data_IF_183766296951
#
_entry.id   IF_183766296951
#
_cell.length_a   1.000
_cell.length_b   1.000
_cell.length_c   1.000
_cell.angle_alpha   90.00
_cell.angle_beta   90.00
_cell.angle_gamma   90.00
#
_symmetry.space_group_name_H-M   'P 1'
#
loop_
_entity.id
_entity.type
_entity.pdbx_description
1 polymer ?
#
# COMPACT_ATOMS: atom_id res chain seq x y z
N UNK A 1 2.84 -14.27 11.64
CA UNK A 1 1.41 -14.34 10.72
C UNK A 1 1.27 -13.12 9.44
N UNK A 2 0.96 -13.42 8.83
CA UNK A 2 1.01 -12.65 7.53
C UNK A 2 0.19 -11.26 7.65
N UNK A 3 0.85 -9.91 8.10
CA UNK A 3 0.15 -9.00 8.00
C UNK A 3 -0.22 -8.60 6.41
N UNK A 4 -1.80 -8.93 6.02
CA UNK A 4 -2.35 -9.11 4.23
C UNK A 4 -2.54 -7.36 4.34
N UNK A 5 -1.46 -6.85 3.50
CA UNK A 5 -2.30 -5.19 3.93
C UNK A 5 -3.40 -5.13 2.72
N UNK A 6 -4.24 -4.87 3.47
CA UNK A 6 -5.04 -4.90 2.09
C UNK A 6 -5.26 -3.43 1.89
N UNK A 7 -4.17 -3.30 0.71
CA UNK A 7 -4.70 -2.05 -0.11
C UNK A 7 -6.35 -1.84 -0.53
N UNK A 8 -6.32 -0.55 -0.16
CA UNK A 8 -7.71 -0.19 -0.93
C UNK A 8 -7.36 -0.29 -2.02
N UNK A 9 -8.16 -1.52 -2.38
CA UNK A 9 -8.79 -0.97 -3.97
C UNK A 9 -9.75 -0.05 -4.40
N UNK A 10 -8.98 1.34 -4.68
CA UNK A 10 -9.54 2.55 -4.68
C UNK A 10 -10.01 2.37 -6.27
N UNK A 11 -11.54 2.22 -6.69
CA UNK A 11 -12.09 1.97 -8.03
C UNK A 11 -11.80 2.09 -9.15
N UNK A 12 -10.86 1.76 -9.83
CA UNK A 12 -10.47 2.31 -11.04
C UNK A 12 -11.42 1.53 -11.88
N UNK A 13 -12.33 2.23 -12.37
CA UNK A 13 -13.20 1.63 -13.16
C UNK A 13 -13.35 0.23 -14.06
N UNK A 14 -13.85 -0.33 -13.70
CA UNK A 14 -13.15 -1.86 -13.99
C UNK A 14 -13.45 -2.01 -15.38
N UNK A 15 -12.37 -2.11 -16.02
CA UNK A 15 -12.25 -2.13 -17.61
C UNK A 15 -12.10 -3.91 -17.17
N UNK A 16 -13.33 -4.54 -17.50
CA UNK A 16 -13.48 -6.15 -17.73
C UNK A 16 -12.97 -6.84 -19.05
N UNK A 17 -11.99 -7.32 -18.83
CA UNK A 17 -11.46 -8.28 -20.23
C UNK A 17 -12.61 -8.52 -21.13
N UNK A 18 -12.25 -8.44 -22.57
CA UNK A 18 -12.92 -8.95 -22.85
C UNK A 18 -13.10 -10.27 -22.91
N UNK A 19 -14.48 -11.41 -22.33
CA UNK A 19 -14.68 -12.37 -22.24
C UNK A 19 -14.42 -13.78 -23.20
N UNK A 20 -14.01 -13.52 -24.64
CA UNK A 20 -13.18 -13.96 -25.56
C UNK A 20 -12.39 -13.20 -26.31
N UNK A 21 -11.59 -14.19 -26.70
CA UNK A 21 -10.71 -13.48 -27.99
C UNK A 21 -11.33 -13.01 -28.92
N UNK A 22 -10.65 -11.66 -29.34
CA UNK A 22 -11.90 -10.57 -30.65
C UNK A 22 -11.04 -10.49 -32.07
N UNK A 23 -11.34 -10.56 -33.15
CA UNK A 23 -10.42 -10.32 -33.99
C UNK A 23 -10.38 -9.29 -34.45
N UNK A 24 -9.40 -8.41 -34.58
CA UNK A 24 -9.36 -6.64 -35.40
C UNK A 24 -8.47 -7.18 -36.14
N UNK A 25 -9.47 -6.53 -37.68
CA UNK A 25 -8.58 -6.23 -38.90
C UNK A 25 -8.17 -4.32 -38.50
N UNK A 26 -6.96 -4.47 -39.04
CA UNK A 26 -5.98 -3.13 -39.21
C UNK A 26 -5.51 -3.01 -40.78
N UNK A 27 -5.86 -1.76 -41.32
CA UNK A 27 -5.59 -1.19 -42.50
C UNK A 27 -3.96 -0.88 -42.14
N UNK A 28 -3.30 -2.00 -43.16
CA UNK A 28 -1.71 -1.47 -42.67
C UNK A 28 -1.46 -0.48 -44.37
N UNK A 29 -0.27 0.40 -43.51
CA UNK A 29 0.13 1.95 -44.45
C UNK A 29 0.79 1.38 -45.87
N UNK A 30 1.45 0.80 -46.21
CA UNK A 30 1.89 0.07 -46.72
C UNK A 30 0.92 -0.38 -48.05
N UNK A 31 -0.41 -0.65 -47.94
CA UNK A 31 -1.41 -1.43 -48.23
C UNK A 31 -1.68 -2.72 -48.03
N UNK A 32 -3.19 -3.12 -48.04
CA UNK A 32 -3.51 -4.29 -47.33
C UNK A 32 -4.41 -4.23 -46.20
N UNK A 33 -4.27 -5.40 -45.42
CA UNK A 33 -4.77 -5.13 -44.37
C UNK A 33 -4.49 -6.58 -43.09
N UNK A 34 -3.85 -6.26 -42.09
CA UNK A 34 -3.53 -6.90 -40.94
C UNK A 34 -4.70 -7.78 -40.42
N UNK A 35 -5.46 -9.03 -40.24
CA UNK A 35 -5.73 -9.18 -39.44
C UNK A 35 -5.46 -10.83 -38.38
N UNK A 36 -5.20 -9.88 -36.68
CA UNK A 36 -4.96 -10.76 -35.72
C UNK A 36 -6.10 -10.83 -34.54
N UNK A 37 -5.74 -11.86 -34.06
CA UNK A 37 -6.70 -12.66 -32.78
C UNK A 37 -5.95 -11.34 -31.64
N UNK A 38 -7.28 -10.89 -30.70
CA UNK A 38 -6.53 -9.90 -29.72
C UNK A 38 -6.62 -10.83 -28.84
N UNK A 39 -5.76 -10.71 -27.92
CA UNK A 39 -6.13 -11.84 -26.30
C UNK A 39 -6.86 -11.40 -25.70
N UNK A 40 -7.48 -12.36 -25.25
CA UNK A 40 -8.55 -12.11 -24.09
C UNK A 40 -8.06 -11.20 -23.11
N UNK A 41 -6.88 -11.08 -22.44
CA UNK A 41 -6.00 -10.92 -21.52
C UNK A 41 -5.52 -8.95 -21.86
N UNK A 42 -6.09 -8.41 -23.00
CA UNK A 42 -5.31 -6.72 -23.94
C UNK A 42 -6.72 -6.39 -23.57
N UNK A 43 -6.67 -5.46 -23.09
CA UNK A 43 -7.80 -3.82 -22.80
C UNK A 43 -7.13 -2.96 -23.29
N UNK A 44 -6.22 -2.97 -24.24
CA UNK A 44 -6.35 -1.41 -25.46
C UNK A 44 -7.59 -1.53 -26.27
N UNK A 45 -8.02 -0.72 -26.83
CA UNK A 45 -9.28 -0.46 -27.36
C UNK A 45 -9.35 -0.40 -28.98
N UNK A 46 -7.59 -0.26 -29.21
CA UNK A 46 -6.95 -0.61 -30.66
C UNK A 46 -7.68 0.66 -31.97
N UNK A 47 -9.21 1.26 -31.26
CA UNK A 47 -9.48 2.21 -32.17
C UNK A 47 -8.77 2.72 -32.91
N UNK A 48 -7.75 3.97 -32.16
CA UNK A 48 -6.74 4.40 -33.20
C UNK A 48 -5.95 3.80 -34.06
N UNK A 49 -5.34 2.91 -33.64
CA UNK A 49 -4.76 2.10 -34.79
C UNK A 49 -5.80 1.55 -36.09
N UNK A 50 -7.06 0.99 -35.99
CA UNK A 50 -7.73 0.55 -36.90
C UNK A 50 -7.94 1.69 -37.98
N UNK A 51 -8.13 3.04 -37.07
CA UNK A 51 -8.75 4.20 -37.96
C UNK A 51 -7.49 4.57 -38.96
N UNK A 52 -6.52 4.77 -38.19
CA UNK A 52 -4.99 5.55 -39.01
C UNK A 52 -4.62 4.36 -39.70
N UNK A 53 -4.31 3.03 -39.53
CA UNK A 53 -3.45 1.91 -40.18
C UNK A 53 -2.29 2.05 -39.41
N UNK A 54 -1.56 1.41 -39.39
CA UNK A 54 -0.59 0.32 -38.59
C UNK A 54 0.38 -0.06 -39.50
N UNK A 55 2.18 0.27 -39.10
CA UNK A 55 2.52 -0.67 -39.55
C UNK A 55 2.77 -2.01 -38.41
N UNK A 56 3.12 -3.35 -39.10
CA UNK A 56 2.70 -4.14 -38.00
C UNK A 56 3.61 -4.50 -36.92
N UNK A 57 4.98 -4.02 -37.20
CA UNK A 57 5.89 -3.98 -35.82
C UNK A 57 5.50 -2.83 -34.77
N UNK A 58 4.26 -1.91 -35.20
CA UNK A 58 3.59 -1.39 -34.32
C UNK A 58 2.51 -1.82 -33.46
N UNK A 59 2.60 -3.00 -33.46
CA UNK A 59 1.24 -3.47 -33.25
C UNK A 59 1.61 -4.13 -31.61
N UNK A 60 0.43 -3.41 -30.59
CA UNK A 60 1.21 -3.58 -29.36
C UNK A 60 -0.02 -3.87 -28.49
N UNK A 61 0.05 -5.45 -27.51
CA UNK A 61 -1.39 -5.47 -26.82
C UNK A 61 -0.70 -5.28 -25.41
N UNK A 62 -1.94 -4.71 -24.46
CA UNK A 62 -1.37 -4.32 -23.32
C UNK A 62 -2.85 -4.60 -22.66
N UNK A 63 -2.35 -5.37 -21.46
CA UNK A 63 -3.48 -5.47 -20.40
C UNK A 63 -3.24 -4.35 -19.29
N UNK A 64 -4.45 -4.71 -18.14
CA UNK A 64 -4.56 -3.60 -17.46
C UNK A 64 -3.60 -3.68 -16.41
N UNK A 65 -3.44 -2.16 -16.40
CA UNK A 65 -1.74 -1.95 -15.27
C UNK A 65 -2.31 -2.17 -14.03
N UNK A 66 -1.76 -2.70 -13.01
CA UNK A 66 -1.46 -2.49 -11.83
C UNK A 66 -0.75 -1.51 -11.28
N UNK A 67 -0.80 -0.41 -10.55
CA UNK A 67 0.15 0.70 -10.30
C UNK A 67 -0.32 0.73 -8.87
N UNK A 68 0.93 1.76 -8.21
CA UNK A 68 1.54 2.23 -7.13
C UNK A 68 1.31 3.35 -7.21
N UNK A 69 0.03 4.39 -7.03
CA UNK A 69 0.18 5.41 -6.93
C UNK A 69 0.24 6.53 -5.61
N UNK A 70 0.77 7.48 -5.75
CA UNK A 70 1.21 8.39 -4.83
C UNK A 70 0.34 9.76 -4.96
N UNK A 71 -0.05 10.24 -4.18
CA UNK A 71 -0.24 11.59 -4.14
C UNK A 71 1.15 12.65 -3.47
N UNK A 72 1.96 12.85 -3.85
CA UNK A 72 3.06 14.06 -4.06
C UNK A 72 2.53 15.57 -4.28
N UNK A 73 2.22 16.41 -3.00
CA UNK A 73 1.92 17.89 -2.78
C UNK A 73 1.19 18.17 -3.79
N UNK A 74 0.04 17.38 -3.66
CA UNK A 74 -1.75 17.05 -4.85
C UNK A 74 -1.17 16.97 -6.06
N UNK A 75 -0.13 16.31 -6.14
CA UNK A 75 0.28 16.00 -7.83
C UNK A 75 0.16 14.47 -7.47
N UNK A 76 -0.60 13.72 -8.44
CA UNK A 76 -0.88 12.34 -8.49
C UNK A 76 0.68 11.51 -9.28
N UNK A 77 1.34 10.87 -8.70
CA UNK A 77 2.49 10.36 -9.15
C UNK A 77 2.47 8.93 -9.14
N UNK A 78 2.89 8.07 -10.34
CA UNK A 78 2.62 6.34 -10.01
C UNK A 78 4.60 6.18 -9.80
N UNK A 79 4.82 5.36 -9.06
CA UNK A 79 6.39 4.95 -8.56
C UNK A 79 6.45 3.76 -8.95
N UNK A 80 5.28 2.84 -9.71
CA UNK A 80 5.74 1.56 -10.33
C UNK A 80 4.09 1.21 -11.00
N UNK A 81 4.52 0.72 -12.27
CA UNK A 81 3.29 0.41 -12.79
C UNK A 81 4.03 -0.75 -13.16
N UNK A 82 2.78 -2.23 -12.86
CA UNK A 82 3.27 -3.48 -13.79
C UNK A 82 2.08 -3.70 -14.91
N UNK A 83 2.03 -3.95 -16.34
CA UNK A 83 1.23 -4.18 -17.35
C UNK A 83 1.50 -6.04 -17.87
N UNK A 84 0.73 -7.05 -18.80
CA UNK A 84 1.23 -7.76 -19.43
C UNK A 84 1.17 -7.33 -20.64
N UNK A 85 2.44 -7.38 -21.36
CA UNK A 85 2.77 -6.67 -23.00
C UNK A 85 2.81 -7.83 -24.27
N UNK A 86 2.49 -7.45 -24.70
CA UNK A 86 2.95 -8.20 -26.32
C UNK A 86 3.32 -7.48 -27.51
N UNK A 87 4.14 -7.74 -28.24
CA UNK A 87 4.43 -6.82 -29.57
C UNK A 87 4.76 -7.89 -30.97
N UNK A 88 3.29 -8.54 -31.09
CA UNK A 88 3.78 -10.23 -31.89
C UNK A 88 4.45 -10.39 -33.58
N UNK A 89 4.79 -8.94 -33.53
CA UNK A 89 5.49 -8.99 -34.87
C UNK A 89 6.73 -8.27 -34.65
N UNK A 90 7.41 -7.45 -33.54
CA UNK A 90 8.97 -7.23 -33.22
C UNK A 90 9.86 -8.16 -33.77
N UNK A 91 10.58 -7.71 -34.08
CA UNK A 91 11.98 -8.67 -34.84
C UNK A 91 12.35 -9.32 -33.58
N UNK A 92 12.26 -9.01 -32.37
CA UNK A 92 12.77 -9.34 -31.38
C UNK A 92 12.07 -10.34 -30.73
N UNK A 93 12.74 -11.64 -30.52
CA UNK A 93 11.75 -13.33 -29.77
C UNK A 93 11.13 -12.64 -28.79
N UNK A 94 11.80 -12.48 -27.71
CA UNK A 94 11.69 -12.11 -26.54
C UNK A 94 10.36 -10.96 -26.43
N UNK A 95 10.54 -10.10 -26.96
CA UNK A 95 8.83 -9.21 -27.29
C UNK A 95 7.96 -9.88 -27.87
N UNK A 96 7.84 -10.66 -28.97
CA UNK A 96 6.77 -11.35 -29.77
C UNK A 96 6.02 -12.69 -28.85
N UNK A 97 6.43 -12.44 -27.28
CA UNK A 97 5.49 -13.84 -26.40
C UNK A 97 5.02 -12.94 -25.36
N UNK A 98 3.76 -12.78 -24.91
CA UNK A 98 3.42 -12.41 -23.71
C UNK A 98 4.40 -12.38 -22.58
N UNK A 99 4.47 -10.50 -21.87
CA UNK A 99 5.46 -10.70 -21.04
C UNK A 99 5.00 -9.95 -19.86
N UNK A 100 5.40 -9.69 -18.65
CA UNK A 100 5.22 -8.53 -17.73
C UNK A 100 6.65 -7.36 -17.83
N UNK A 101 5.72 -6.02 -17.94
CA UNK A 101 6.49 -4.96 -18.35
C UNK A 101 6.11 -4.31 -16.66
N UNK A 102 7.48 -4.16 -16.15
CA UNK A 102 7.20 -3.28 -15.17
C UNK A 102 8.25 -1.83 -15.20
N UNK A 103 7.31 -1.14 -14.92
CA UNK A 103 7.76 0.71 -15.53
C UNK A 103 8.15 1.16 -14.08
N UNK A 104 9.03 1.61 -13.30
CA UNK A 104 9.40 2.53 -12.44
C UNK A 104 9.51 4.00 -13.02
N UNK A 105 8.70 4.69 -12.91
CA UNK A 105 7.94 5.92 -12.75
C UNK A 105 7.82 6.79 -14.23
N UNK A 106 6.70 7.30 -14.93
CA UNK A 106 6.68 7.67 -16.30
C UNK A 106 7.75 8.43 -16.75
N UNK A 107 8.88 8.69 -16.49
CA UNK A 107 10.06 9.75 -17.19
C UNK A 107 11.41 8.87 -17.33
N UNK A 108 11.27 8.05 -16.98
CA UNK A 108 13.26 7.28 -17.29
C UNK A 108 12.86 6.29 -18.57
N UNK A 109 11.67 5.97 -19.04
CA UNK A 109 11.73 4.85 -20.18
C UNK A 109 12.37 3.54 -20.16
N UNK A 110 12.82 3.07 -18.80
CA UNK A 110 13.61 1.74 -18.26
C UNK A 110 12.35 1.22 -18.14
N UNK A 111 12.06 -0.42 -18.37
CA UNK A 111 11.59 -1.20 -18.21
C UNK A 111 11.94 -2.59 -17.60
N UNK A 112 11.46 -3.78 -16.77
CA UNK A 112 11.71 -4.48 -16.34
C UNK A 112 10.88 -5.51 -16.94
N UNK A 113 11.59 -6.72 -17.77
CA UNK A 113 10.44 -7.13 -18.20
C UNK A 113 10.42 -8.65 -17.70
N UNK A 114 9.70 -9.39 -16.89
CA UNK A 114 9.57 -10.44 -16.91
C UNK A 114 9.21 -11.67 -17.55
N UNK A 115 10.21 -12.72 -18.25
CA UNK A 115 9.27 -13.54 -19.11
C UNK A 115 8.73 -14.93 -18.79
N UNK A 116 8.62 -14.65 -17.60
CA UNK A 116 7.94 -16.41 -16.72
C UNK A 116 7.78 -16.07 -15.47
N UNK A 117 7.07 -16.78 -14.72
CA UNK A 117 6.65 -16.76 -13.39
C UNK A 117 7.76 -16.36 -11.78
N UNK A 118 8.96 -17.37 -12.66
CA UNK A 118 9.90 -16.93 -11.60
C UNK A 118 10.27 -15.97 -11.69
N UNK A 119 10.68 -15.27 -12.66
CA UNK A 119 11.15 -14.17 -12.82
C UNK A 119 10.40 -12.92 -12.27
N UNK A 120 9.26 -13.10 -12.30
CA UNK A 120 8.17 -12.39 -11.52
C UNK A 120 8.18 -12.49 -9.98
N UNK A 121 8.37 -14.07 -9.67
CA UNK A 121 8.26 -13.91 -8.06
C UNK A 121 9.38 -13.76 -7.48
N UNK A 122 10.44 -13.22 -8.41
CA UNK A 122 11.85 -12.60 -7.74
C UNK A 122 11.59 -11.41 -7.60
N UNK A 123 10.90 -10.60 -8.44
CA UNK A 123 10.45 -9.17 -8.49
C UNK A 123 9.46 -8.95 -7.06
N UNK A 124 8.45 -9.67 -6.95
CA UNK A 124 7.47 -10.12 -6.07
C UNK A 124 8.21 -9.99 -4.85
N UNK A 125 9.36 -10.70 -4.28
CA UNK A 125 10.15 -10.99 -3.55
C UNK A 125 11.21 -9.86 -3.30
N UNK A 126 11.44 -8.91 -3.72
CA UNK A 126 12.21 -7.76 -3.94
C UNK A 126 11.34 -6.84 -3.58
N UNK A 127 10.41 -6.53 -3.73
CA UNK A 127 9.37 -5.59 -3.33
C UNK A 127 8.86 -5.99 -2.11
N UNK A 128 8.39 -6.68 -1.41
CA UNK A 128 8.05 -7.45 -0.14
C UNK A 128 9.33 -7.56 0.92
N UNK A 129 10.46 -7.46 0.30
CA UNK A 129 11.61 -7.37 1.16
C UNK A 129 11.76 -5.59 1.17
N UNK A 130 11.52 -4.73 -0.11
CA UNK A 130 11.58 -3.42 -0.01
C UNK A 130 10.60 -3.07 1.28
N UNK A 131 9.33 -3.01 1.33
CA UNK A 131 8.17 -2.68 1.91
C UNK A 131 8.49 -3.34 3.13
N UNK A 132 8.78 -4.18 3.84
CA UNK A 132 9.21 -4.98 5.12
C UNK A 132 10.65 -3.70 5.66
N UNK A 133 11.53 -3.61 4.83
CA UNK A 133 12.42 -2.33 5.31
C UNK A 133 12.00 -1.16 5.23
N UNK A 134 10.91 -0.86 4.52
CA UNK A 134 9.95 0.82 4.98
C UNK A 134 9.43 0.41 6.16
N UNK A 135 9.12 -0.36 6.27
CA UNK A 135 8.32 -0.36 7.73
C UNK A 135 9.05 -0.66 8.75
N UNK A 136 10.39 -1.38 9.04
CA UNK A 136 11.18 -1.41 9.60
C UNK A 136 12.12 0.53 9.88
N UNK A 137 11.77 0.50 8.85
CA UNK A 137 12.30 2.45 8.66
C UNK A 137 10.96 3.33 9.84
N UNK A 138 10.07 3.23 9.62
CA UNK A 138 8.94 3.35 10.35
C UNK A 138 9.14 3.61 11.88
N UNK A 139 9.00 2.11 12.43
CA UNK A 139 9.24 2.08 13.13
C UNK A 139 10.56 2.68 14.38
N UNK A 140 11.58 2.89 13.30
CA UNK A 140 12.77 3.75 13.28
C UNK A 140 12.91 5.44 13.89
N UNK A 141 12.06 5.81 12.55
CA UNK A 141 11.56 6.57 13.10
C UNK A 141 10.59 6.93 13.94
N UNK A 142 9.71 5.88 14.65
CA UNK A 142 8.63 6.61 15.25
C UNK A 142 9.52 6.44 17.10
N UNK A 143 10.74 5.55 16.98
CA UNK A 143 11.34 5.53 18.31
C UNK A 143 12.15 7.09 17.87
N UNK A 144 12.72 7.47 17.47
CA UNK A 144 13.76 8.73 16.91
C UNK A 144 12.91 9.72 17.51
N UNK A 145 11.55 9.74 17.50
CA UNK A 145 10.78 10.98 18.05
C UNK A 145 10.19 10.80 19.19
N UNK A 146 10.08 9.36 19.58
CA UNK A 146 10.08 9.53 21.33
C UNK A 146 10.91 9.61 22.08
N UNK A 147 12.01 9.34 21.56
CA UNK A 147 13.48 9.97 21.96
C UNK A 147 13.62 11.11 22.12
N UNK A 148 13.22 11.87 20.92
CA UNK A 148 13.45 13.38 20.72
C UNK A 148 12.32 14.01 21.68
N UNK A 149 11.22 13.74 21.73
CA UNK A 149 10.43 13.99 22.52
C UNK A 149 10.43 14.12 23.90
N UNK A 150 11.19 12.74 24.54
CA UNK A 150 11.71 12.64 26.26
C UNK A 150 12.70 13.98 26.53
N UNK A 151 13.53 13.85 24.90
CA UNK A 151 14.31 15.15 25.64
C UNK A 151 14.13 16.68 25.80
N UNK A 152 13.06 17.14 25.13
CA UNK A 152 11.75 18.61 25.47
C UNK A 152 11.18 18.28 26.57
N UNK A 153 10.54 17.52 26.81
CA UNK A 153 9.70 17.27 27.99
C UNK A 153 10.98 17.32 29.62
N UNK A 154 10.60 18.56 29.90
CA UNK A 154 11.56 18.93 31.52
C UNK A 154 10.92 18.18 33.01
N UNK A 155 9.36 18.22 32.29
CA UNK A 155 8.62 17.63 33.68
C UNK A 155 7.68 16.32 33.48
N UNK A 156 7.83 15.11 34.03
CA UNK A 156 7.63 13.64 33.17
C UNK A 156 6.12 13.73 33.98
N UNK A 157 5.64 14.76 34.49
CA UNK A 157 4.21 14.55 35.13
C UNK A 157 3.01 15.43 34.21
N UNK A 158 3.63 15.47 32.96
CA UNK A 158 2.49 16.40 31.84
C UNK A 158 3.14 16.44 30.73
N UNK A 159 4.20 15.08 30.53
CA UNK A 159 4.84 14.92 29.29
C UNK A 159 3.84 14.73 28.23
N UNK A 160 2.34 14.01 28.76
CA UNK A 160 1.33 13.25 27.78
C UNK A 160 0.72 14.66 27.10
N UNK A 161 0.70 15.96 27.78
CA UNK A 161 -0.33 17.46 27.32
C UNK A 161 0.89 17.77 26.47
N UNK A 162 1.97 17.49 25.91
CA UNK A 162 2.18 18.06 24.57
C UNK A 162 2.06 17.05 23.73
N UNK A 163 1.99 15.71 23.83
CA UNK A 163 1.92 14.76 22.76
C UNK A 163 0.02 15.39 21.62
N UNK A 164 0.21 15.63 20.52
CA UNK A 164 -0.49 15.55 19.70
C UNK A 164 -1.37 14.15 18.93
N UNK A 165 -2.62 14.32 18.75
CA UNK A 165 -3.21 12.71 17.95
C UNK A 165 -2.24 12.74 17.29
N UNK A 166 -1.79 13.16 15.97
CA UNK A 166 -0.70 11.99 15.40
C UNK A 166 0.19 11.70 16.03
N UNK A 167 0.93 11.68 17.22
CA UNK A 167 1.96 10.76 18.25
C UNK A 167 1.45 9.77 18.69
N UNK A 168 -0.26 10.45 19.17
CA UNK A 168 -0.61 8.74 20.11
C UNK A 168 -0.77 7.72 18.64
N UNK A 169 -1.22 8.17 17.41
CA UNK A 169 -0.93 7.14 16.31
C UNK A 169 0.09 6.63 16.22
N UNK A 170 1.03 7.07 15.95
CA UNK A 170 2.43 7.13 15.47
C UNK A 170 3.90 6.45 16.59
N UNK A 171 3.74 7.12 17.69
CA UNK A 171 4.97 6.97 18.42
C UNK A 171 4.39 5.23 19.42
N UNK A 172 5.77 4.46 19.55
CA UNK A 172 5.83 3.09 20.01
C UNK A 172 5.16 3.00 21.13
N UNK A 173 4.00 2.16 21.23
CA UNK A 173 2.96 2.08 22.59
C UNK A 173 3.66 1.69 23.93
N UNK A 174 5.02 1.10 23.91
CA UNK A 174 5.60 1.10 25.53
C UNK A 174 6.09 2.88 25.61
N UNK A 175 6.11 3.40 24.68
CA UNK A 175 6.80 4.97 24.79
C UNK A 175 5.40 5.91 25.57
N UNK A 176 3.96 5.63 24.84
CA UNK A 176 3.13 6.05 25.05
C UNK A 176 2.55 5.49 26.60
N UNK A 177 2.25 4.51 26.82
CA UNK A 177 1.57 3.87 28.40
C UNK A 177 2.93 4.52 29.63
N UNK A 178 4.39 4.33 29.02
CA UNK A 178 5.27 5.60 29.60
C UNK A 178 4.57 6.91 30.15
N UNK A 179 4.78 7.44 28.70
CA UNK A 179 4.16 8.59 28.79
C UNK A 179 2.85 9.27 29.96
N UNK A 180 1.61 8.19 29.57
CA UNK A 180 0.46 8.61 30.29
C UNK A 180 0.72 7.88 31.23
N UNK A 181 1.63 7.46 32.12
CA UNK A 181 1.74 6.67 33.69
C UNK A 181 0.28 5.60 33.46
N UNK A 182 0.40 4.28 32.40
CA UNK A 182 -0.51 3.71 32.30
C UNK A 182 -0.03 2.07 33.29
N UNK A 183 -0.22 1.79 34.05
CA UNK A 183 0.02 0.19 34.46
C UNK A 183 -1.26 -0.78 33.72
N UNK A 184 -0.17 -1.94 33.16
CA UNK A 184 -1.37 -2.62 32.58
C UNK A 184 -1.40 -3.57 33.44
N UNK A 185 -2.74 -3.90 33.70
CA UNK A 185 -3.41 -5.41 34.60
C UNK A 185 -3.80 -6.40 33.60
N UNK A 186 -3.39 -7.71 34.02
CA UNK A 186 -4.13 -9.02 33.28
C UNK A 186 -5.41 -9.38 34.44
N UNK A 187 -6.56 -9.43 33.86
CA UNK A 187 -7.82 -9.52 34.43
C UNK A 187 -8.56 -10.66 33.23
N UNK A 188 -9.68 -11.60 34.15
CA UNK A 188 -10.42 -11.77 33.50
C UNK A 188 -12.18 -11.25 33.61
N UNK A 189 -11.92 -10.21 34.08
CA UNK A 189 -13.12 -9.32 34.44
C UNK A 189 -12.39 -7.45 34.35
N UNK A 190 -12.65 -7.19 32.89
CA UNK A 190 -12.05 -6.08 32.49
C UNK A 190 -12.81 -4.80 33.25
N UNK A 191 -13.85 -5.26 33.69
CA UNK A 191 -14.80 -4.16 33.87
C UNK A 191 -15.95 -3.57 33.17
N UNK A 192 -16.00 -3.95 31.43
CA UNK A 192 -16.35 -3.47 30.83
C UNK A 192 -16.80 -4.79 29.86
N UNK A 193 -18.05 -4.88 29.41
CA UNK A 193 -18.14 -6.29 27.88
C UNK A 193 -16.82 -6.27 26.61
N UNK A 194 -15.71 -5.20 26.79
CA UNK A 194 -14.76 -5.14 26.09
C UNK A 194 -13.53 -5.74 26.27
N UNK A 195 -12.67 -6.66 25.37
CA UNK A 195 -11.55 -7.22 25.58
C UNK A 195 -10.42 -6.44 26.64
N UNK A 196 -10.42 -5.68 26.25
CA UNK A 196 -9.77 -3.84 27.32
C UNK A 196 -10.24 -3.04 27.79
N UNK A 197 -10.24 -2.23 28.59
CA UNK A 197 -10.41 -1.16 29.24
C UNK A 197 -9.15 -0.27 29.67
N UNK A 198 -9.28 0.84 29.24
CA UNK A 198 -8.65 2.20 30.15
C UNK A 198 -9.30 2.78 31.09
N UNK A 199 -9.01 2.54 32.11
CA UNK A 199 -9.55 4.07 33.33
C UNK A 199 -8.18 5.08 33.85
N UNK A 200 -8.64 5.73 34.50
CA UNK A 200 -8.25 7.04 35.82
C UNK A 200 -7.59 8.14 34.61
N UNK A 201 -7.16 8.94 34.96
CA UNK A 201 -6.49 10.27 34.58
C UNK A 201 -5.02 9.59 33.91
N UNK A 202 -4.25 10.37 33.73
CA UNK A 202 -2.55 10.54 33.12
C UNK A 202 -1.56 10.54 34.16
N UNK A 203 -1.11 9.68 34.93
CA UNK A 203 0.14 9.59 35.77
C UNK A 203 -0.21 8.62 36.46
N UNK A 204 -1.73 8.25 36.52
CA UNK A 204 -2.63 7.17 37.79
C UNK A 204 -3.46 6.26 36.53
N UNK A 205 -3.57 5.95 35.18
CA UNK A 205 -4.36 5.40 34.10
C UNK A 205 -3.96 3.77 34.47
N UNK A 206 -5.11 3.09 34.59
CA UNK A 206 -4.85 1.47 34.13
C UNK A 206 -5.47 1.04 33.15
N UNK A 207 -4.70 0.18 32.40
CA UNK A 207 -5.17 -0.41 31.45
C UNK A 207 -5.44 -1.87 31.49
N UNK A 208 -6.62 -2.10 31.78
CA UNK A 208 -7.46 -3.91 31.87
C UNK A 208 -7.21 -4.47 30.73
N UNK A 209 -6.58 -5.64 30.49
CA UNK A 209 -6.37 -6.70 29.65
C UNK A 209 -6.74 -8.06 30.16
N UNK A 210 -7.23 -8.80 29.24
CA UNK A 210 -7.62 -9.89 29.18
C UNK A 210 -5.87 -11.10 28.70
N UNK A 211 -5.88 -11.95 29.76
CA UNK A 211 -4.56 -12.75 29.84
C UNK A 211 -4.79 -13.46 28.63
N UNK A 212 -5.76 -13.82 27.79
CA UNK A 212 -5.23 -14.93 26.44
C UNK A 212 -5.32 -13.86 25.51
N UNK A 213 -4.97 -12.56 25.86
CA UNK A 213 -5.16 -11.43 24.30
C UNK A 213 -3.36 -11.68 23.74
N UNK A 214 -2.98 -11.71 22.44
CA UNK A 214 -1.59 -11.96 21.83
C UNK A 214 -1.25 -10.22 22.52
N UNK A 215 -0.01 -9.86 22.19
CA UNK A 215 0.97 -8.61 22.52
C UNK A 215 0.55 -7.75 21.12
N UNK A 216 0.39 -8.34 19.69
CA UNK A 216 -0.27 -7.74 18.78
C UNK A 216 -1.83 -6.63 19.13
N UNK A 217 -2.36 -7.67 19.60
CA UNK A 217 -3.81 -7.15 20.14
C UNK A 217 -4.03 -6.06 21.21
N UNK A 218 -3.22 -6.31 22.03
CA UNK A 218 -2.99 -5.62 23.30
C UNK A 218 -2.13 -4.04 23.09
N UNK A 219 -1.84 -3.90 22.00
CA UNK A 219 -0.94 -3.10 21.67
C UNK A 219 -1.58 -2.06 20.82
N UNK A 220 -2.65 -2.59 19.78
CA UNK A 220 -3.63 -2.10 19.45
C UNK A 220 -4.78 -1.63 19.98
N UNK A 221 -5.62 -2.71 20.98
CA UNK A 221 -6.49 -2.01 22.13
C UNK A 221 -5.89 -1.05 23.05
N UNK A 222 -4.65 -0.78 23.15
CA UNK A 222 -4.24 0.37 24.34
C UNK A 222 -3.91 1.72 23.60
N UNK A 223 -3.43 1.50 22.18
CA UNK A 223 -3.15 2.47 21.06
C UNK A 223 -4.58 3.10 20.74
N UNK A 224 -5.41 2.29 20.68
CA UNK A 224 -7.05 2.62 20.73
C UNK A 224 -7.47 3.23 21.75
N UNK A 225 -7.47 2.41 23.02
CA UNK A 225 -8.14 3.49 24.14
C UNK A 225 -7.56 4.76 24.58
N UNK A 226 -6.35 5.11 24.58
CA UNK A 226 -5.11 5.95 24.45
C UNK A 226 -5.82 7.00 23.21
N UNK A 227 -6.39 6.75 22.32
CA UNK A 227 -6.55 7.62 21.23
C UNK A 227 -8.55 8.12 21.60
N UNK A 228 -9.29 7.09 21.87
CA UNK A 228 -10.54 7.37 22.52
C UNK A 228 -10.57 8.59 23.43
N UNK A 229 -9.64 8.14 24.72
CA UNK A 229 -9.02 8.92 25.95
C UNK A 229 -8.76 10.62 25.35
N UNK A 230 -7.75 10.56 24.59
CA UNK A 230 -7.39 11.90 23.92
C UNK A 230 -8.50 12.64 23.33
N UNK A 231 -9.17 12.00 22.37
CA UNK A 231 -10.30 12.70 21.58
C UNK A 231 -11.38 13.24 22.81
N UNK A 232 -12.19 12.23 23.40
CA UNK A 232 -12.67 13.01 24.70
C UNK A 232 -12.15 14.02 25.57
N UNK A 233 -11.46 13.65 25.78
CA UNK A 233 -10.83 14.82 26.65
C UNK A 233 -9.89 16.21 26.32
N UNK A 234 -9.17 15.97 24.69
CA UNK A 234 -8.34 16.98 24.75
C UNK A 234 -9.23 17.25 22.94
N UNK A 235 -9.57 16.37 21.74
CA UNK A 235 -9.92 16.74 20.49
C UNK A 235 -11.01 17.33 20.47
N UNK A 236 -12.46 17.23 21.81
CA UNK A 236 -13.18 17.75 22.21
C UNK A 236 -13.71 19.67 22.24
N UNK A 237 -12.03 20.38 21.87
CA UNK A 237 -12.46 21.25 22.03
C UNK A 237 -11.99 22.63 21.14
N UNK A 238 -11.73 21.88 19.84
CA UNK A 238 -11.39 22.62 18.65
C UNK A 238 -13.06 22.34 17.45
#
# INVERSE_FOLDING_TARGET
MQDTVQTARESSTEKTPALEPRTITYPVKTGGSLTTPCPAWCTSDHSDDVARGIHPADLLHQGEPVRLDYNADGIPVSVLQARLGQWPFSGDPEESVPYVEITPEVGTGASVYCHNRLELDDEIRKVRAHLQALIDLGDQLAEAQAVDHSRHVTDGGTAWSSLGRTDVQSLPIAYLLKVYGVKVVETEDTGRKAVAALYGEPGAMELRVKPDMSQYMREDQARRLLLDWYEAHIGGAA
#
